data_IF_661613527473
#
_entry.id   IF_661613527473
#
_cell.length_a   1.000
_cell.length_b   1.000
_cell.length_c   1.000
_cell.angle_alpha   90.00
_cell.angle_beta   90.00
_cell.angle_gamma   90.00
#
_symmetry.space_group_name_H-M   'P 1'
#
loop_
_entity.id
_entity.type
_entity.pdbx_description
1 polymer ?
#
# COMPACT_ATOMS: atom_id res chain seq x y z
N UNK A 1 -4.26 10.06 -12.94
CA UNK A 1 -3.38 9.66 -11.52
C UNK A 1 -2.73 8.31 -12.00
N UNK A 2 -1.32 7.56 -11.32
CA UNK A 2 -1.26 6.38 -11.27
C UNK A 2 -1.83 5.55 -11.14
N UNK A 3 -2.08 4.62 -10.97
CA UNK A 3 -2.30 3.24 -9.81
C UNK A 3 -1.47 2.60 -9.78
N UNK A 4 -1.31 1.71 -8.50
CA UNK A 4 -0.26 1.31 -7.55
C UNK A 4 -0.98 -0.39 -6.72
N UNK A 5 -0.31 -1.54 -6.84
CA UNK A 5 -1.15 -2.58 -5.92
C UNK A 5 0.47 -2.45 -4.58
N UNK A 6 -0.49 -2.23 -3.45
CA UNK A 6 0.57 -2.38 -2.83
C UNK A 6 0.55 -4.07 -1.73
N UNK A 7 0.89 -4.49 -1.70
CA UNK A 7 1.17 -5.63 -0.90
C UNK A 7 2.27 -5.60 0.52
N UNK A 8 0.94 -5.85 1.65
CA UNK A 8 2.14 -5.58 3.01
C UNK A 8 2.31 -6.45 3.83
N UNK A 9 2.98 -7.45 4.58
CA UNK A 9 3.66 -8.13 5.57
C UNK A 9 3.27 -7.81 6.58
N UNK A 10 2.68 -7.77 7.90
CA UNK A 10 3.24 -6.97 9.49
C UNK A 10 4.47 -8.10 10.17
N UNK A 11 5.23 -7.08 10.38
CA UNK A 11 6.28 -8.16 11.17
C UNK A 11 5.55 -8.44 12.65
N UNK A 12 6.68 -9.21 13.37
CA UNK A 12 6.11 -9.75 14.71
C UNK A 12 5.49 -8.85 15.31
N UNK A 13 6.12 -7.36 15.57
CA UNK A 13 5.97 -5.77 16.13
C UNK A 13 4.43 -5.23 15.32
N UNK A 14 4.18 -5.63 14.35
CA UNK A 14 3.65 -4.72 13.93
C UNK A 14 2.21 -5.77 14.13
N UNK A 15 2.37 -7.21 14.05
CA UNK A 15 0.98 -8.01 14.39
C UNK A 15 0.66 -7.81 15.85
N UNK A 16 1.66 -8.05 16.81
CA UNK A 16 1.65 -7.54 18.43
C UNK A 16 0.34 -5.98 18.21
N UNK A 17 0.80 -5.32 17.26
CA UNK A 17 0.42 -4.00 17.39
C UNK A 17 -0.73 -3.65 17.16
N UNK A 18 -1.48 -4.37 15.87
CA UNK A 18 -2.68 -4.36 15.45
C UNK A 18 -3.49 -5.54 16.25
N UNK A 19 -2.72 -6.44 17.17
CA UNK A 19 -3.93 -7.30 18.08
C UNK A 19 -4.63 -6.13 19.20
N UNK A 20 -3.39 -5.33 19.54
CA UNK A 20 -3.46 -4.28 20.81
C UNK A 20 -4.74 -3.29 20.12
N UNK A 21 -4.38 -2.53 19.04
CA UNK A 21 -4.89 -1.64 18.73
C UNK A 21 -4.99 -1.72 16.80
N UNK A 22 -6.57 -2.45 16.64
CA UNK A 22 -6.85 -2.84 15.42
C UNK A 22 -7.37 -1.53 14.05
N UNK A 23 -7.35 -0.03 14.97
CA UNK A 23 -7.84 0.85 14.72
C UNK A 23 -6.54 1.81 13.82
N UNK A 24 -5.29 1.30 14.10
CA UNK A 24 -4.10 1.51 13.25
C UNK A 24 -3.79 1.32 11.80
N UNK A 25 -4.47 0.61 11.79
CA UNK A 25 -5.04 0.23 9.39
C UNK A 25 -5.38 1.61 9.43
N UNK A 26 -6.84 1.86 10.07
CA UNK A 26 -7.21 2.99 9.45
C UNK A 26 -6.21 4.75 9.40
N UNK A 27 -5.23 4.75 10.88
CA UNK A 27 -4.51 5.84 10.99
C UNK A 27 -3.45 5.54 9.98
N UNK A 28 -2.98 4.87 9.59
CA UNK A 28 -2.20 4.30 8.49
C UNK A 28 -2.56 5.08 7.20
N UNK A 29 -3.58 4.85 6.92
CA UNK A 29 -4.16 5.31 5.71
C UNK A 29 -4.24 6.67 5.96
N UNK A 30 -4.80 7.35 6.30
CA UNK A 30 -4.46 8.39 6.93
C UNK A 30 -3.12 9.56 6.81
N UNK A 31 -2.48 9.11 7.30
CA UNK A 31 -0.98 9.10 7.14
C UNK A 31 -0.47 9.28 5.61
N UNK A 32 -0.68 7.90 4.70
CA UNK A 32 -0.91 7.61 3.17
C UNK A 32 -1.32 9.09 2.47
N UNK A 33 -2.42 9.14 3.03
CA UNK A 33 -3.44 10.45 2.16
C UNK A 33 -2.48 11.53 2.16
N UNK A 34 -1.98 12.18 3.85
CA UNK A 34 -0.29 13.70 3.75
C UNK A 34 0.50 13.21 2.32
N UNK A 35 0.63 12.36 2.09
CA UNK A 35 2.02 12.12 0.93
C UNK A 35 1.44 12.06 -0.18
N UNK A 36 -0.39 12.26 -0.28
CA UNK A 36 -0.47 12.38 -2.01
C UNK A 36 -1.04 11.24 -2.37
N UNK A 37 -0.82 10.29 -1.47
CA UNK A 37 -1.46 9.08 -2.26
C UNK A 37 -3.06 8.54 -1.02
N UNK A 38 -4.03 8.46 -2.15
CA UNK A 38 -4.98 7.80 -2.11
C UNK A 38 -5.31 6.56 -1.84
N UNK A 39 -5.89 5.79 -0.48
CA UNK A 39 -6.23 4.55 -0.73
C UNK A 39 -7.42 4.32 -1.52
N UNK A 40 -7.61 3.67 -2.73
CA UNK A 40 -8.60 3.56 -3.37
C UNK A 40 -9.85 2.37 -2.74
N UNK A 41 -8.79 1.34 -2.29
CA UNK A 41 -9.66 -0.09 -1.39
C UNK A 41 -8.39 -0.41 -0.90
N UNK A 42 -8.57 -1.19 0.20
CA UNK A 42 -8.01 -1.91 0.86
C UNK A 42 -8.54 -3.37 1.55
N UNK A 43 -7.85 -4.55 1.45
CA UNK A 43 -8.29 -6.01 1.84
C UNK A 43 -7.31 -6.60 2.69
N UNK A 44 -7.97 -6.76 3.89
CA UNK A 44 -7.35 -7.74 4.78
C UNK A 44 -7.35 -8.90 4.15
N UNK A 45 -6.22 -9.90 3.83
CA UNK A 45 -6.42 -11.22 3.01
C UNK A 45 -5.38 -12.27 4.15
N UNK A 46 -5.84 -13.53 3.73
CA UNK A 46 -4.92 -14.63 4.32
C UNK A 46 -4.09 -15.09 2.91
N UNK A 47 -2.33 -15.61 3.56
CA UNK A 47 -1.99 -15.86 3.13
C UNK A 47 -0.36 -15.45 2.43
N UNK A 48 0.22 -15.12 1.98
CA UNK A 48 1.98 -14.74 1.89
C UNK A 48 1.97 -12.84 2.28
N UNK A 49 0.70 -12.73 1.99
CA UNK A 49 0.67 -10.83 2.73
C UNK A 49 -0.79 -10.65 3.35
N UNK A 50 -0.89 -9.77 4.39
CA UNK A 50 -1.40 -9.53 5.53
C UNK A 50 -2.94 -8.42 4.87
N UNK A 51 -2.10 -7.49 3.52
CA UNK A 51 -2.63 -6.89 3.33
C UNK A 51 -2.72 -6.41 1.67
N UNK A 52 -3.61 -6.10 1.11
CA UNK A 52 -3.89 -5.75 -0.40
C UNK A 52 -4.05 -4.44 -0.90
N UNK A 53 -3.77 -3.55 -1.14
CA UNK A 53 -3.89 -1.85 -1.18
C UNK A 53 -4.31 -1.26 -2.76
N UNK A 54 -5.15 -1.10 -3.30
CA UNK A 54 -5.03 -0.36 -4.50
C UNK A 54 -4.82 1.23 -4.21
N UNK A 55 -3.99 1.39 -4.68
CA UNK A 55 -4.01 3.30 -4.62
C UNK A 55 -3.35 3.68 -5.87
N UNK A 56 -4.09 5.19 -5.75
CA UNK A 56 -3.90 6.46 -6.74
C UNK A 56 -2.60 7.43 -5.86
N UNK A 57 -1.26 7.68 -6.81
CA UNK A 57 -0.70 8.50 -6.51
C UNK A 57 -0.75 9.63 -7.84
N UNK A 58 0.36 10.15 -7.75
CA UNK A 58 0.62 11.68 -9.17
C UNK A 58 1.70 10.90 -9.96
N UNK A 59 2.83 10.15 -9.18
CA UNK A 59 3.80 9.62 -9.46
C UNK A 59 4.47 8.44 -8.92
N UNK A 60 5.49 8.15 -9.60
CA UNK A 60 6.45 6.97 -8.82
C UNK A 60 7.35 7.38 -8.02
N UNK A 61 7.76 8.58 -7.44
CA UNK A 61 8.48 9.33 -6.92
C UNK A 61 7.85 9.56 -5.27
N UNK A 62 6.46 9.90 -6.01
CA UNK A 62 5.70 9.92 -4.04
C UNK A 62 5.28 8.47 -3.38
N UNK A 63 5.05 7.56 -4.17
CA UNK A 63 5.35 5.73 -3.97
C UNK A 63 6.70 5.68 -3.27
N UNK A 64 7.93 6.04 -3.69
CA UNK A 64 9.01 5.42 -2.91
C UNK A 64 9.46 6.05 -1.80
N UNK A 65 8.66 7.60 -1.60
CA UNK A 65 9.04 8.25 -0.30
C UNK A 65 7.84 7.49 0.42
N UNK A 66 6.80 7.28 0.47
CA UNK A 66 5.66 6.71 0.91
C UNK A 66 6.49 5.29 1.78
N UNK A 67 6.73 3.89 0.54
CA UNK A 67 6.94 2.96 1.06
C UNK A 67 8.36 3.15 1.96
N UNK A 68 9.53 4.33 1.54
CA UNK A 68 10.34 4.13 2.39
C UNK A 68 9.96 4.65 3.95
N UNK A 69 8.85 5.69 4.20
CA UNK A 69 9.03 6.30 5.21
C UNK A 69 8.04 4.87 6.27
N UNK A 70 6.70 4.57 5.65
CA UNK A 70 6.36 3.62 5.65
C UNK A 70 7.22 1.78 6.37
N UNK A 71 8.18 1.45 6.11
CA UNK A 71 9.11 0.68 5.90
C UNK A 71 9.70 0.62 7.22
N UNK A 72 10.12 2.25 7.57
CA UNK A 72 11.58 2.45 8.31
C UNK A 72 10.93 2.35 9.73
N UNK A 73 9.25 2.21 9.77
CA UNK A 73 8.81 2.18 10.70
C UNK A 73 8.89 1.05 11.74
N UNK A 74 9.55 -0.35 11.01
CA UNK A 74 10.05 -1.54 11.28
C UNK A 74 8.49 -3.00 11.49
N UNK A 75 7.72 -1.80 11.71
CA UNK A 75 5.64 -2.94 11.38
C UNK A 75 5.45 -2.98 10.65
N UNK A 76 5.94 -2.87 8.93
CA UNK A 76 5.58 -3.59 8.07
C UNK A 76 6.54 -3.05 6.95
N UNK A 77 6.22 -4.70 6.34
CA UNK A 77 6.67 -4.54 4.97
C UNK A 77 6.04 -4.27 3.56
N UNK A 78 6.39 -3.69 2.41
CA UNK A 78 5.87 -3.39 1.54
C UNK A 78 6.79 -3.69 0.34
N UNK A 79 5.50 -4.25 -0.88
CA UNK A 79 5.98 -4.16 -1.93
C UNK A 79 4.97 -3.50 -2.93
N UNK A 80 5.64 -2.42 -3.44
CA UNK A 80 4.75 -1.47 -4.09
C UNK A 80 5.03 -1.82 -5.91
N UNK A 81 3.72 -1.82 -6.72
CA UNK A 81 4.22 -2.24 -7.82
C UNK A 81 2.97 -1.10 -8.98
N UNK A 82 3.69 -0.20 -10.20
CA UNK A 82 3.10 0.57 -10.47
C UNK A 82 1.86 -0.35 -11.08
N UNK A 83 1.25 -0.28 -11.37
CA UNK A 83 -0.32 -1.22 -12.23
C UNK A 83 -1.12 -0.29 -13.15
N UNK A 84 -1.40 -0.51 -14.31
CA UNK A 84 -2.34 -0.40 -15.66
C UNK A 84 -3.07 -1.64 -15.82
N UNK A 85 -4.56 -1.09 -16.03
CA UNK A 85 -5.44 -2.36 -16.12
C UNK A 85 -5.36 -3.21 -17.65
N UNK A 86 -5.89 -4.24 -17.54
CA UNK A 86 -5.81 -5.62 -18.95
C UNK A 86 -5.76 -5.02 -20.03
N UNK A 87 -6.91 -4.18 -20.15
CA UNK A 87 -7.43 -3.14 -21.13
C UNK A 87 -6.52 -2.06 -22.20
N UNK A 88 -5.84 -1.53 -20.97
CA UNK A 88 -4.77 -0.19 -20.73
C UNK A 88 -3.30 -1.27 -21.56
N UNK A 89 -3.32 -2.27 -21.01
CA UNK A 89 -2.03 -3.20 -21.12
C UNK A 89 -2.23 -3.54 -22.91
N UNK A 90 -3.75 -4.18 -23.26
CA UNK A 90 -3.85 -4.40 -24.34
C UNK A 90 -3.32 -3.16 -25.97
N UNK A 91 -4.15 -2.53 -25.46
CA UNK A 91 -3.49 -0.42 -26.03
C UNK A 91 -2.61 -0.09 -26.11
N UNK A 92 -1.96 -0.59 -25.35
CA UNK A 92 -0.58 -0.21 -25.12
C UNK A 92 0.73 -1.17 -26.46
N UNK A 93 0.31 -2.01 -26.52
CA UNK A 93 0.85 -3.17 -27.21
C UNK A 93 0.59 -3.30 -28.85
N UNK A 94 -0.77 -2.39 -28.98
CA UNK A 94 -1.46 -2.12 -30.54
C UNK A 94 -0.75 -1.06 -31.02
#
# INVERSE_FOLDING_TARGET
MAKYILLSTLTAEGQKTLKAKPERIKEVNQEVEKFGVKVLEQYAVLGPYDFVNIVEAPDNDTVFKMSVELGSRGTIKILSMPSITVDELIVSLK
#
